data_IF_156570536217
#
_entry.id   IF_156570536217
#
_cell.length_a   1.000
_cell.length_b   1.000
_cell.length_c   1.000
_cell.angle_alpha   90.00
_cell.angle_beta   90.00
_cell.angle_gamma   90.00
#
_symmetry.space_group_name_H-M   'P 1'
#
loop_
_entity.id
_entity.type
_entity.pdbx_description
1 polymer ?
#
# COMPACT_ATOMS: atom_id res chain seq x y z
N UNK A 1 5.13 15.24 5.57
CA UNK A 1 5.07 14.48 6.70
C UNK A 1 4.13 13.50 5.72
N UNK A 2 4.29 12.17 5.79
CA UNK A 2 3.19 11.61 5.14
C UNK A 2 2.70 10.68 6.29
N UNK A 3 0.96 10.60 5.91
CA UNK A 3 0.49 9.85 6.78
C UNK A 3 -0.59 8.66 6.18
N UNK A 4 0.14 7.37 6.38
CA UNK A 4 -0.47 6.07 5.81
C UNK A 4 -1.41 5.85 7.08
N UNK A 5 -2.79 5.32 6.13
CA UNK A 5 -3.93 4.69 7.08
C UNK A 5 -4.35 3.57 6.16
N UNK A 6 -4.36 2.91 6.93
CA UNK A 6 -5.04 1.00 6.61
C UNK A 6 -4.89 0.13 7.08
N UNK A 7 -5.01 -1.07 6.65
CA UNK A 7 -4.35 -2.12 7.29
C UNK A 7 -3.00 -2.41 7.97
N UNK A 8 -3.06 -3.03 9.26
CA UNK A 8 -2.01 -3.88 9.44
C UNK A 8 -2.08 -5.19 9.99
N UNK A 9 -1.46 -6.12 9.95
CA UNK A 9 -2.17 -7.39 9.98
C UNK A 9 -0.46 -8.38 10.15
N UNK A 10 -0.99 -9.92 10.29
CA UNK A 10 0.16 -10.73 10.25
C UNK A 10 -0.11 -11.70 8.82
N UNK A 11 1.08 -11.39 8.69
CA UNK A 11 1.51 -13.04 7.32
C UNK A 11 2.07 -13.87 7.71
N UNK A 12 1.30 -14.68 7.56
CA UNK A 12 1.82 -16.57 8.29
C UNK A 12 2.20 -17.08 6.75
N UNK A 13 3.54 -17.04 6.83
CA UNK A 13 4.60 -17.98 5.59
C UNK A 13 4.50 -19.35 6.14
N UNK A 14 3.42 -20.41 6.08
CA UNK A 14 3.83 -21.59 5.82
C UNK A 14 4.66 -22.34 5.14
N UNK A 15 5.75 -23.25 5.84
CA UNK A 15 6.23 -24.39 5.24
C UNK A 15 5.77 -25.55 5.57
N UNK A 16 5.88 -26.79 4.73
CA UNK A 16 5.48 -28.44 5.29
C UNK A 16 6.53 -28.37 5.10
N UNK A 17 6.84 -29.03 6.78
CA UNK A 17 7.97 -30.01 7.25
C UNK A 17 7.94 -31.53 7.67
N UNK A 18 8.28 -32.38 7.13
CA UNK A 18 8.07 -33.68 7.86
C UNK A 18 6.38 -33.91 8.41
N UNK A 19 5.73 -33.91 7.49
CA UNK A 19 4.50 -33.54 7.22
C UNK A 19 3.34 -33.10 8.21
N UNK A 20 4.02 -32.20 8.81
CA UNK A 20 3.37 -30.84 9.64
C UNK A 20 3.62 -29.39 9.05
N UNK A 21 2.54 -28.72 9.07
CA UNK A 21 2.76 -26.93 8.06
C UNK A 21 2.83 -26.40 9.32
N UNK A 22 3.90 -25.46 9.56
CA UNK A 22 4.63 -24.83 10.62
C UNK A 22 4.61 -23.48 9.54
N UNK A 23 3.79 -22.03 10.45
CA UNK A 23 3.89 -21.00 10.28
C UNK A 23 5.16 -20.01 11.14
N UNK A 24 5.44 -19.46 10.21
CA UNK A 24 6.41 -17.84 10.61
C UNK A 24 5.44 -16.33 10.47
N UNK A 25 5.15 -16.06 11.10
CA UNK A 25 4.83 -14.77 11.56
C UNK A 25 5.28 -13.46 11.41
N UNK A 26 5.02 -13.07 10.24
CA UNK A 26 5.31 -11.41 10.47
C UNK A 26 4.65 -10.26 9.81
N UNK A 27 5.06 -9.31 10.17
CA UNK A 27 4.24 -7.81 10.66
C UNK A 27 4.07 -7.26 9.14
N UNK A 28 2.62 -7.44 8.77
CA UNK A 28 2.69 -6.61 7.33
C UNK A 28 1.19 -6.06 7.23
N UNK A 29 0.99 -5.72 6.01
CA UNK A 29 -0.17 -4.78 5.59
C UNK A 29 0.30 -3.82 4.55
N UNK A 30 -0.31 -3.34 3.52
CA UNK A 30 0.63 -2.83 2.06
C UNK A 30 0.61 -1.38 2.56
N UNK A 31 -0.12 -0.62 3.16
CA UNK A 31 -0.21 0.83 4.04
C UNK A 31 0.98 0.75 5.00
N UNK A 32 0.81 -0.28 5.90
CA UNK A 32 2.15 -0.58 6.84
C UNK A 32 3.46 -0.38 6.01
N UNK A 33 3.68 -1.48 5.34
CA UNK A 33 4.66 -1.15 4.43
C UNK A 33 4.82 -0.07 4.01
N UNK A 34 4.34 0.38 3.08
CA UNK A 34 4.57 1.62 2.74
C UNK A 34 5.21 2.39 3.65
N UNK A 35 4.34 2.85 4.60
CA UNK A 35 5.04 3.58 5.83
C UNK A 35 6.51 3.40 6.25
N UNK A 36 6.75 2.26 7.01
CA UNK A 36 7.87 1.56 6.88
C UNK A 36 8.93 1.94 5.95
N UNK A 37 8.92 1.84 4.70
CA UNK A 37 9.27 2.21 3.32
C UNK A 37 9.74 3.62 3.19
N UNK A 38 8.23 4.27 3.09
CA UNK A 38 8.80 5.65 3.12
C UNK A 38 9.94 5.99 4.51
N UNK A 39 9.68 5.83 5.97
CA UNK A 39 10.38 6.27 6.67
C UNK A 39 11.68 5.66 6.52
N UNK A 40 12.06 5.01 5.74
CA UNK A 40 13.17 4.39 5.70
C UNK A 40 14.29 4.84 4.46
N UNK A 41 13.29 5.21 3.83
CA UNK A 41 13.57 6.27 3.11
C UNK A 41 13.94 7.96 3.23
N UNK A 42 13.74 8.46 4.52
CA UNK A 42 14.11 9.60 5.02
C UNK A 42 12.82 10.59 5.16
N UNK A 43 11.56 10.39 4.71
CA UNK A 43 10.52 10.91 4.85
C UNK A 43 10.11 11.17 6.77
N UNK A 44 9.12 11.78 7.08
CA UNK A 44 8.51 11.83 8.44
C UNK A 44 7.10 11.23 8.01
N UNK A 45 6.80 10.37 8.66
CA UNK A 45 5.90 9.16 8.84
C UNK A 45 5.25 9.29 9.83
N UNK A 46 3.62 9.44 10.00
CA UNK A 46 2.88 8.72 10.46
C UNK A 46 2.16 7.28 10.15
N UNK A 47 1.82 6.38 11.22
CA UNK A 47 0.49 5.31 10.72
C UNK A 47 -0.34 5.23 11.47
N UNK A 48 -1.68 5.20 11.12
CA UNK A 48 -3.08 4.86 11.32
C UNK A 48 -3.43 3.21 11.15
N UNK A 49 -3.86 2.81 12.02
CA UNK A 49 -4.11 1.42 12.03
C UNK A 49 -5.52 0.91 13.11
N UNK A 50 -5.84 -0.29 12.63
CA UNK A 50 -6.23 -0.77 13.73
C UNK A 50 -6.36 -2.30 13.66
N UNK A 51 -5.76 -3.37 15.23
CA UNK A 51 -6.01 -4.54 15.43
C UNK A 51 -7.12 -4.76 16.27
N UNK A 52 -7.32 -6.37 16.86
CA UNK A 52 -8.21 -6.73 17.49
C UNK A 52 -7.26 -7.16 18.73
N UNK A 53 -8.10 -7.04 20.11
CA UNK A 53 -7.60 -7.55 21.54
C UNK A 53 -7.31 -8.62 21.52
N UNK A 54 -6.00 -9.48 20.81
CA UNK A 54 -6.08 -10.62 20.56
C UNK A 54 -4.55 -10.96 20.30
N UNK A 55 -3.99 -12.38 20.28
CA UNK A 55 -2.52 -12.86 20.16
C UNK A 55 -1.69 -11.92 19.09
N UNK A 56 -2.49 -11.85 18.00
CA UNK A 56 -1.91 -11.56 16.55
C UNK A 56 -1.51 -10.05 17.33
N UNK A 57 -2.95 -9.05 17.46
CA UNK A 57 -3.03 -7.52 17.51
C UNK A 57 -1.36 -7.43 18.57
N UNK A 58 -1.44 -7.90 19.84
CA UNK A 58 -0.47 -7.86 20.55
C UNK A 58 1.36 -7.91 19.61
N UNK A 59 1.43 -8.86 18.80
CA UNK A 59 2.06 -8.85 17.76
C UNK A 59 3.03 -8.10 16.73
N UNK A 60 1.61 -7.91 16.28
CA UNK A 60 2.01 -6.89 15.18
C UNK A 60 2.53 -5.47 15.80
N UNK A 61 1.30 -5.33 16.55
CA UNK A 61 1.71 -4.02 17.40
C UNK A 61 3.11 -4.10 17.83
N UNK A 62 3.68 -4.92 18.36
CA UNK A 62 5.18 -4.70 18.83
C UNK A 62 6.00 -4.77 17.68
N UNK A 63 5.86 -5.57 16.97
CA UNK A 63 6.73 -5.62 15.83
C UNK A 63 6.33 -3.63 15.22
N UNK A 64 5.25 -3.40 14.79
CA UNK A 64 5.43 -2.08 14.26
C UNK A 64 6.23 -0.78 15.38
N UNK A 65 6.28 -0.60 16.33
CA UNK A 65 6.75 -0.53 17.61
C UNK A 65 8.98 -0.14 16.85
N UNK A 66 8.66 -1.67 16.67
CA UNK A 66 10.23 -1.37 15.97
C UNK A 66 10.58 -0.57 14.84
N UNK A 67 9.45 -0.23 13.99
CA UNK A 67 9.38 0.76 12.51
C UNK A 67 10.06 1.89 12.97
N UNK A 68 9.99 2.90 14.44
CA UNK A 68 10.52 3.74 14.17
C UNK A 68 10.16 4.96 13.77
N UNK A 69 8.96 4.89 13.45
CA UNK A 69 7.67 6.12 12.87
C UNK A 69 7.87 7.15 13.79
N UNK A 70 7.39 8.45 13.12
CA UNK A 70 7.51 9.44 13.82
C UNK A 70 6.38 9.52 14.79
N UNK A 71 5.01 8.92 13.62
CA UNK A 71 3.54 8.59 14.93
C UNK A 71 3.17 7.05 14.81
N UNK A 72 3.21 6.46 15.72
CA UNK A 72 2.34 5.35 15.51
C UNK A 72 1.10 5.33 16.36
N UNK A 73 0.09 4.99 15.78
CA UNK A 73 -1.59 5.46 15.74
C UNK A 73 -1.95 3.78 15.77
N UNK A 74 -2.19 3.13 16.35
CA UNK A 74 -2.87 1.40 16.72
C UNK A 74 -3.93 1.84 17.32
N UNK A 75 -5.19 1.43 16.54
CA UNK A 75 -6.54 1.98 17.77
C UNK A 75 -6.61 -0.04 18.22
N UNK A 76 -7.17 0.10 18.95
CA UNK A 76 -7.70 -1.62 19.75
C UNK A 76 -9.06 -1.40 19.56
N UNK A 77 -9.49 -2.98 18.80
CA UNK A 77 -10.77 -3.34 19.10
C UNK A 77 -11.19 -4.20 19.82
N UNK A 78 -12.25 -4.14 20.91
CA UNK A 78 -12.18 -5.21 22.21
C UNK A 78 -12.92 -6.30 21.73
N UNK A 79 -13.71 -6.45 20.11
CA UNK A 79 -14.50 -7.06 19.85
C UNK A 79 -14.66 -7.78 18.49
N UNK A 80 -13.52 -7.11 17.68
CA UNK A 80 -13.27 -7.92 16.26
C UNK A 80 -11.44 -8.70 16.93
N UNK A 81 -11.45 -9.77 15.97
CA UNK A 81 -9.97 -10.68 16.08
C UNK A 81 -8.82 -9.44 14.75
N UNK A 82 -7.97 -9.48 14.85
CA UNK A 82 -6.94 -8.90 14.07
C UNK A 82 -7.06 -9.72 12.65
N UNK A 83 -6.73 -8.95 11.41
CA UNK A 83 -6.44 -9.73 10.10
C UNK A 83 -5.75 -10.47 9.94
N UNK A 84 -5.39 -11.96 9.76
CA UNK A 84 -4.56 -12.79 9.07
C UNK A 84 -4.81 -12.91 7.43
N UNK A 85 -3.22 -13.00 7.44
CA UNK A 85 -2.89 -13.69 5.52
C UNK A 85 -1.98 -14.74 5.95
N UNK A 86 -2.39 -15.30 5.04
CA UNK A 86 -1.88 -16.99 4.77
C UNK A 86 -1.16 -17.42 3.66
N UNK A 87 -0.06 -17.45 3.38
CA UNK A 87 0.50 -17.42 2.64
C UNK A 87 1.27 -18.92 2.60
N UNK A 88 0.79 -19.96 1.78
CA UNK A 88 1.28 -21.66 1.70
C UNK A 88 2.28 -21.78 0.62
N UNK A 89 3.51 -21.57 0.42
CA UNK A 89 4.16 -21.98 -0.23
C UNK A 89 4.20 -24.05 -0.65
N UNK A 90 3.37 -24.27 -1.85
CA UNK A 90 2.83 -25.86 -1.91
C UNK A 90 3.49 -25.98 -3.20
N UNK A 91 4.63 -26.80 -3.60
CA UNK A 91 5.30 -27.59 -4.52
C UNK A 91 6.20 -26.14 -5.63
N UNK A 92 5.97 -25.01 -5.14
CA UNK A 92 6.88 -24.44 -5.54
C UNK A 92 5.40 -23.45 -5.80
N UNK A 93 4.05 -23.24 -5.61
CA UNK A 93 3.03 -22.25 -5.90
C UNK A 93 2.31 -21.75 -4.77
N UNK A 94 2.84 -20.45 -4.59
CA UNK A 94 2.14 -19.41 -4.10
C UNK A 94 0.43 -19.46 -3.55
N UNK A 95 -0.02 -20.07 -2.35
CA UNK A 95 -1.36 -20.13 -2.20
C UNK A 95 -1.70 -18.97 -0.55
N UNK A 96 -2.50 -17.72 -1.31
CA UNK A 96 -2.95 -16.71 -0.44
C UNK A 96 -4.02 -17.27 0.09
N UNK A 97 -4.66 -16.77 1.20
CA UNK A 97 -5.78 -16.71 1.83
C UNK A 97 -5.88 -15.73 3.10
N UNK A 98 -7.23 -15.41 3.66
CA UNK A 98 -7.26 -13.69 4.30
C UNK A 98 -7.96 -14.92 5.40
N UNK A 99 -8.16 -14.39 6.20
CA UNK A 99 -8.79 -15.18 7.62
C UNK A 99 -9.62 -13.27 8.11
N UNK A 100 -10.13 -12.83 7.63
CA UNK A 100 -11.23 -11.54 7.27
C UNK A 100 -12.11 -11.37 7.20
N UNK A 101 -12.99 -12.37 8.45
CA UNK A 101 -14.21 -11.64 8.59
C UNK A 101 -14.42 -10.67 10.05
N UNK A 102 -15.37 -10.02 9.45
CA UNK A 102 -15.79 -8.69 10.38
C UNK A 102 -14.91 -8.50 11.24
N UNK A 103 -13.33 -8.43 10.96
CA UNK A 103 -12.08 -7.98 11.32
C UNK A 103 -11.94 -6.31 11.63
N UNK A 104 -10.59 -6.08 12.12
CA UNK A 104 -10.13 -4.81 12.67
C UNK A 104 -9.68 -3.48 12.04
N UNK A 105 -9.07 -4.07 11.42
CA UNK A 105 -8.70 -3.90 10.14
C UNK A 105 -9.54 -2.68 9.16
N UNK A 106 -11.00 -2.89 8.68
CA UNK A 106 -11.50 -1.94 8.20
C UNK A 106 -12.93 -1.48 9.41
N UNK A 107 -12.12 -1.11 10.14
CA UNK A 107 -13.24 -0.63 10.97
C UNK A 107 -12.67 0.17 12.01
N UNK A 108 -11.41 0.70 11.31
CA UNK A 108 -10.92 2.03 11.76
C UNK A 108 -12.21 3.40 12.26
N UNK A 109 -11.69 3.75 13.46
CA UNK A 109 -12.53 4.76 14.42
C UNK A 109 -12.04 6.07 14.09
N UNK A 110 -12.84 6.67 12.65
CA UNK A 110 -12.45 7.83 11.80
C UNK A 110 -12.02 9.21 13.41
N UNK A 111 -13.16 8.93 14.17
CA UNK A 111 -13.34 10.31 15.67
C UNK A 111 -12.20 9.98 15.98
N UNK A 112 -11.42 9.27 16.21
CA UNK A 112 -10.71 8.89 16.96
C UNK A 112 -8.89 9.43 16.53
N UNK A 113 -8.98 9.99 14.98
CA UNK A 113 -7.99 10.64 14.51
C UNK A 113 -8.10 12.06 14.74
N UNK A 114 -6.85 12.16 15.65
CA UNK A 114 -6.26 13.64 15.88
C UNK A 114 -5.37 14.10 14.48
N UNK A 115 -5.93 14.63 13.36
CA UNK A 115 -5.41 15.28 11.91
C UNK A 115 -4.50 16.46 12.44
N UNK A 116 -4.54 17.07 13.66
CA UNK A 116 -3.99 18.38 13.97
C UNK A 116 -2.36 17.84 14.87
N UNK A 117 -2.40 16.95 15.04
CA UNK A 117 -1.16 16.74 15.80
C UNK A 117 -0.08 16.42 14.41
N UNK A 118 -0.51 15.69 13.24
CA UNK A 118 0.57 15.51 11.95
C UNK A 118 0.69 16.87 11.34
N UNK A 119 2.23 17.49 11.95
CA UNK A 119 2.43 18.92 11.57
C UNK A 119 2.95 18.52 9.90
N UNK A 120 2.60 19.81 9.36
CA UNK A 120 2.95 19.20 7.96
C UNK A 120 3.16 18.12 7.55
N UNK A 121 1.65 17.91 7.21
CA UNK A 121 0.85 16.91 6.51
C UNK A 121 0.72 16.91 4.83
N UNK A 122 1.39 16.67 4.21
CA UNK A 122 1.58 16.90 2.95
C UNK A 122 0.92 15.89 2.03
N UNK A 123 1.11 14.62 1.86
CA UNK A 123 0.21 13.47 1.98
C UNK A 123 -0.35 12.20 2.53
N UNK A 124 -1.65 12.15 2.63
CA UNK A 124 -2.11 11.06 2.90
C UNK A 124 -2.17 9.94 2.13
N UNK A 125 -1.51 8.80 2.49
CA UNK A 125 -1.82 7.41 1.90
C UNK A 125 -3.28 6.62 2.64
N UNK A 126 -3.70 6.29 1.74
CA UNK A 126 -5.15 5.03 1.90
C UNK A 126 -4.96 3.85 1.29
N UNK A 127 -4.68 3.15 1.52
CA UNK A 127 -4.91 1.39 1.93
C UNK A 127 -6.24 1.40 1.11
N UNK A 128 -5.92 0.51 0.27
CA UNK A 128 -6.95 -0.32 -0.46
C UNK A 128 -8.20 -1.48 -0.04
N UNK A 129 -7.41 -2.12 1.05
CA UNK A 129 -8.09 -3.48 1.26
C UNK A 129 -9.29 -3.22 1.92
N UNK A 130 -9.53 -2.42 2.50
CA UNK A 130 -10.84 -1.79 3.21
C UNK A 130 -11.95 -1.96 2.60
N UNK A 131 -11.47 -1.64 1.59
CA UNK A 131 -12.81 -1.08 0.24
C UNK A 131 -13.19 -2.33 0.01
N UNK A 132 -13.03 -3.41 0.54
CA UNK A 132 -13.66 -4.32 0.39
C UNK A 132 -15.49 -4.36 0.90
N UNK A 133 -15.19 -4.03 1.81
CA UNK A 133 -16.01 -3.73 3.19
C UNK A 133 -16.96 -2.25 3.48
N UNK A 134 -18.61 -2.71 3.06
CA UNK A 134 -19.20 -0.97 3.39
C UNK A 134 -18.37 -0.31 4.44
N UNK A 135 -18.20 -0.89 5.62
CA UNK A 135 -17.89 0.13 6.93
C UNK A 135 -16.72 1.15 6.15
N UNK A 136 -15.78 -0.22 5.38
CA UNK A 136 -14.33 0.37 5.11
C UNK A 136 -13.97 1.66 3.95
N UNK A 137 -14.82 1.47 2.94
CA UNK A 137 -15.23 2.47 1.96
C UNK A 137 -16.40 3.95 2.61
N UNK A 138 -16.77 3.81 3.57
CA UNK A 138 -17.34 4.68 3.91
C UNK A 138 -15.99 5.25 4.86
N UNK A 139 -15.27 4.74 5.70
CA UNK A 139 -14.44 5.66 6.36
C UNK A 139 -13.41 6.07 5.48
N UNK A 140 -13.01 5.20 4.08
CA UNK A 140 -11.73 5.81 3.25
C UNK A 140 -12.52 7.29 2.57
N UNK A 141 -13.91 6.82 2.12
CA UNK A 141 -14.67 8.42 1.80
C UNK A 141 -14.18 9.77 2.97
N UNK A 142 -14.43 9.43 4.24
CA UNK A 142 -14.08 10.61 5.09
C UNK A 142 -12.59 10.84 5.27
N UNK A 143 -11.66 9.86 5.42
CA UNK A 143 -10.18 10.20 4.98
C UNK A 143 -10.00 11.04 3.81
N UNK A 144 -10.62 10.63 2.62
CA UNK A 144 -10.32 11.75 1.46
C UNK A 144 -10.73 13.31 1.46
N UNK A 145 -11.92 12.87 2.03
CA UNK A 145 -12.52 14.41 1.67
C UNK A 145 -11.67 15.05 3.52
N UNK A 146 -11.27 14.59 4.60
CA UNK A 146 -10.48 15.21 5.63
C UNK A 146 -8.94 15.72 4.63
N UNK A 147 -8.64 14.74 3.83
CA UNK A 147 -7.77 14.80 3.07
C UNK A 147 -7.80 16.21 2.42
N UNK A 148 -8.80 16.03 1.44
CA UNK A 148 -8.92 17.70 0.55
C UNK A 148 -9.28 18.87 1.59
N UNK A 149 -9.53 18.68 3.02
CA UNK A 149 -9.95 20.03 3.36
C UNK A 149 -8.67 20.73 4.14
N UNK A 150 -8.00 19.46 4.53
CA UNK A 150 -6.44 20.02 5.09
C UNK A 150 -5.55 20.58 4.04
N UNK A 151 -5.73 20.58 3.08
CA UNK A 151 -5.20 20.99 1.91
C UNK A 151 -3.76 20.00 1.26
N UNK A 152 -3.62 18.69 1.82
CA UNK A 152 -2.72 17.57 1.48
C UNK A 152 -2.98 16.74 0.20
N UNK A 153 -2.01 16.07 -0.68
CA UNK A 153 -2.27 15.22 -1.74
C UNK A 153 -2.98 13.84 -0.72
N UNK A 154 -3.98 13.48 -1.69
CA UNK A 154 -4.22 11.89 -1.53
C UNK A 154 -3.11 11.51 -2.73
N UNK A 155 -2.93 10.36 -1.95
CA UNK A 155 -2.08 8.60 -2.38
C UNK A 155 -3.03 7.52 -2.53
N UNK A 156 -3.11 6.73 -3.51
CA UNK A 156 -4.31 5.35 -3.43
C UNK A 156 -3.06 4.24 -3.85
N UNK A 157 -3.03 3.40 -3.42
CA UNK A 157 -2.69 2.17 -4.68
C UNK A 157 -3.62 1.20 -4.75
N UNK A 158 -3.97 0.80 -6.06
CA UNK A 158 -5.01 0.04 -6.23
C UNK A 158 -4.72 -1.27 -5.94
N UNK A 159 -3.61 -1.99 -5.41
CA UNK A 159 -3.28 -3.59 -5.39
C UNK A 159 -4.41 -4.17 -4.80
N UNK A 160 -5.15 -4.98 -6.37
CA UNK A 160 -5.84 -5.77 -6.42
C UNK A 160 -5.83 -7.12 -5.51
N UNK A 161 -6.61 -7.27 -5.05
CA UNK A 161 -6.75 -8.84 -4.12
C UNK A 161 -8.01 -9.72 -4.46
N UNK A 162 -7.39 -10.53 -5.51
CA UNK A 162 -8.54 -11.43 -5.76
C UNK A 162 -9.05 -12.16 -4.98
N UNK A 163 -8.42 -12.95 -3.81
CA UNK A 163 -8.91 -13.42 -2.53
C UNK A 163 -10.08 -12.85 -1.95
N UNK A 164 -10.14 -11.58 -1.64
CA UNK A 164 -10.91 -10.58 -1.10
C UNK A 164 -11.95 -10.02 -1.57
N UNK A 165 -11.93 -9.76 -3.02
CA UNK A 165 -12.94 -9.49 -4.13
C UNK A 165 -13.23 -10.19 -5.30
N UNK A 166 -14.68 -11.67 -4.50
CA UNK A 166 -14.68 -12.58 -5.57
C UNK A 166 -14.80 -12.01 -6.99
N UNK A 167 -15.10 -10.77 -7.07
CA UNK A 167 -16.00 -10.31 -7.86
C UNK A 167 -15.29 -9.20 -8.54
N UNK A 168 -14.71 -8.86 -9.32
CA UNK A 168 -13.66 -7.99 -10.21
C UNK A 168 -14.31 -6.40 -10.34
N UNK A 169 -15.20 -6.64 -11.17
CA UNK A 169 -16.64 -5.57 -10.60
C UNK A 169 -16.68 -5.13 -10.22
N UNK A 170 -17.14 -5.36 -8.67
CA UNK A 170 -17.53 -4.91 -7.55
C UNK A 170 -16.13 -4.49 -6.86
N UNK A 171 -14.72 -5.40 -6.74
CA UNK A 171 -13.55 -4.59 -6.57
C UNK A 171 -13.49 -2.89 -7.58
N UNK A 172 -13.59 -3.11 -8.85
CA UNK A 172 -13.55 -2.05 -9.78
C UNK A 172 -14.54 -0.56 -9.76
N UNK A 173 -15.47 -1.12 -8.86
CA UNK A 173 -16.80 -0.39 -8.19
C UNK A 173 -16.69 0.44 -7.41
N UNK A 174 -15.39 -0.21 -6.25
CA UNK A 174 -15.34 0.59 -5.28
C UNK A 174 -14.34 1.06 -4.63
N UNK A 175 -13.01 1.11 -5.57
CA UNK A 175 -12.14 1.83 -6.12
C UNK A 175 -12.06 2.53 -6.73
N UNK A 176 -12.94 2.71 -7.86
CA UNK A 176 -13.06 3.64 -8.48
C UNK A 176 -13.35 5.12 -8.17
N UNK A 177 -13.96 5.68 -7.41
CA UNK A 177 -14.22 6.95 -6.27
C UNK A 177 -12.47 7.00 -5.93
N UNK A 178 -11.71 6.41 -5.90
CA UNK A 178 -10.49 6.81 -5.42
C UNK A 178 -9.51 6.76 -6.15
N UNK A 179 -9.63 6.02 -7.21
CA UNK A 179 -8.67 6.35 -8.51
C UNK A 179 -8.92 7.45 -8.95
N UNK A 180 -10.21 8.27 -8.82
CA UNK A 180 -10.90 9.45 -9.39
C UNK A 180 -10.58 10.86 -8.44
N UNK A 181 -10.67 10.53 -7.24
CA UNK A 181 -10.14 11.84 -6.27
C UNK A 181 -9.02 11.53 -5.82
N UNK A 182 -8.25 10.27 -6.14
CA UNK A 182 -6.65 10.82 -5.52
C UNK A 182 -5.42 12.02 -6.21
N UNK A 183 -4.68 12.27 -5.72
CA UNK A 183 -3.87 12.89 -6.47
C UNK A 183 -2.80 12.45 -7.25
N UNK A 184 -2.34 11.09 -6.72
CA UNK A 184 -1.48 10.12 -7.05
C UNK A 184 -1.78 9.22 -6.52
N UNK A 185 -1.55 8.04 -7.73
CA UNK A 185 -2.52 6.63 -8.21
C UNK A 185 -1.60 5.69 -8.65
N UNK A 186 -1.03 4.84 -7.72
CA UNK A 186 -0.40 3.71 -8.40
C UNK A 186 -0.93 2.34 -8.78
N UNK A 187 -0.47 1.83 -9.93
CA UNK A 187 -1.15 0.73 -10.37
C UNK A 187 0.24 -0.50 -10.57
N UNK A 188 0.46 -1.97 -10.94
CA UNK A 188 1.18 -2.43 -11.81
C UNK A 188 0.21 -2.58 -12.76
N UNK A 189 0.76 -3.30 -13.93
CA UNK A 189 0.57 -3.11 -15.64
C UNK A 189 -0.51 -4.33 -15.68
N UNK A 190 -0.86 -4.86 -14.92
CA UNK A 190 -2.05 -5.84 -14.79
C UNK A 190 -3.44 -5.06 -14.20
N UNK A 191 -2.93 -5.14 -13.36
CA UNK A 191 -3.95 -4.08 -12.79
C UNK A 191 -4.52 -3.02 -13.68
N UNK A 192 -3.86 -2.26 -14.01
CA UNK A 192 -4.40 -1.12 -14.71
C UNK A 192 -4.68 -1.61 -16.14
N UNK A 193 -4.67 -2.49 -16.63
CA UNK A 193 -5.16 -2.72 -17.93
C UNK A 193 -6.60 -3.67 -17.68
N UNK A 194 -6.59 -4.87 -16.58
CA UNK A 194 -7.80 -4.58 -15.81
C UNK A 194 -8.65 -4.04 -15.19
N UNK A 195 -8.58 -2.97 -15.01
CA UNK A 195 -9.12 -1.57 -14.01
C UNK A 195 -10.07 -0.99 -14.89
N UNK A 196 -8.95 -0.50 -16.38
CA UNK A 196 -9.52 0.47 -17.47
C UNK A 196 -10.45 -0.77 -18.23
N UNK A 197 -9.78 -1.94 -18.29
CA UNK A 197 -10.02 -2.80 -19.83
C UNK A 197 -9.90 -2.53 -21.68
N UNK A 198 -8.43 -1.50 -21.52
CA UNK A 198 -7.68 -1.09 -22.34
C UNK A 198 -6.90 -1.30 -22.33
N UNK A 199 -6.33 -2.10 -23.81
CA UNK A 199 -5.38 -3.13 -24.49
C UNK A 199 -4.11 -1.57 -24.25
N UNK A 200 -3.30 -2.04 -23.87
CA UNK A 200 -1.91 -0.93 -23.56
C UNK A 200 -2.15 0.01 -22.74
N UNK A 201 -0.54 0.28 -22.07
CA UNK A 201 -0.23 0.67 -20.71
C UNK A 201 -0.77 2.05 -20.88
N UNK A 202 -0.09 2.96 -22.16
CA UNK A 202 -0.07 4.24 -22.15
C UNK A 202 -1.71 4.57 -22.47
N UNK A 203 -2.27 3.90 -23.43
CA UNK A 203 -3.86 4.34 -23.41
C UNK A 203 -4.85 4.40 -22.49
N UNK A 204 -4.04 2.86 -21.67
CA UNK A 204 -5.36 2.72 -20.48
C UNK A 204 -4.83 3.85 -19.21
N UNK A 205 -3.73 4.35 -18.97
CA UNK A 205 -2.68 5.53 -18.00
C UNK A 205 -3.65 6.49 -18.20
N UNK A 206 -3.63 6.80 -19.77
CA UNK A 206 -4.05 8.22 -20.47
C UNK A 206 -5.63 8.37 -19.77
N UNK A 207 -6.30 7.68 -20.02
CA UNK A 207 -7.89 7.15 -19.88
C UNK A 207 -7.90 7.76 -18.94
N UNK A 208 -6.76 7.49 -17.53
CA UNK A 208 -7.28 7.96 -15.93
C UNK A 208 -6.96 9.62 -15.72
N UNK A 209 -5.82 9.59 -16.57
CA UNK A 209 -5.59 11.26 -16.57
C UNK A 209 -6.64 12.48 -16.15
N UNK A 210 -5.99 13.19 -15.40
CA UNK A 210 -6.49 14.54 -15.24
C UNK A 210 -5.85 15.41 -14.68
N UNK A 211 -5.88 17.25 -15.06
CA UNK A 211 -4.77 17.91 -14.64
C UNK A 211 -4.53 17.72 -13.07
N UNK A 212 -3.15 17.75 -12.76
CA UNK A 212 -2.26 17.58 -12.28
C UNK A 212 -2.70 16.14 -10.95
N UNK A 213 -3.23 15.26 -11.47
CA UNK A 213 -3.22 13.78 -11.09
C UNK A 213 -1.61 13.27 -11.78
N UNK A 214 -1.28 12.30 -11.19
CA UNK A 214 -0.24 11.68 -10.95
C UNK A 214 -0.34 10.27 -11.19
N UNK A 215 -0.05 9.34 -11.96
CA UNK A 215 -0.20 8.00 -12.37
C UNK A 215 0.86 7.38 -12.44
N UNK A 216 1.46 6.70 -11.50
CA UNK A 216 2.26 5.45 -11.66
C UNK A 216 2.21 4.31 -11.63
N UNK A 217 2.78 3.23 -13.03
CA UNK A 217 2.69 2.09 -13.21
C UNK A 217 4.07 1.71 -12.87
N UNK A 218 3.77 -0.12 -12.36
CA UNK A 218 4.93 -0.64 -11.67
C UNK A 218 4.92 -1.74 -12.73
N UNK A 219 6.42 -1.97 -13.79
CA UNK A 219 6.62 -2.95 -14.73
C UNK A 219 7.57 -4.04 -14.36
N UNK A 220 7.45 -4.24 -13.02
CA UNK A 220 8.32 -4.90 -12.65
C UNK A 220 9.42 -5.17 -12.71
N UNK A 221 10.70 -6.33 -13.18
CA UNK A 221 12.02 -5.74 -13.73
C UNK A 221 11.85 -4.54 -14.24
N UNK A 222 11.46 -4.65 -15.21
CA UNK A 222 11.39 -3.10 -16.30
C UNK A 222 11.50 -2.06 -15.60
N UNK A 223 11.42 -1.41 -14.40
CA UNK A 223 11.32 -0.49 -13.61
C UNK A 223 9.75 -0.11 -13.94
N UNK A 224 9.61 1.61 -14.14
CA UNK A 224 7.80 1.89 -13.95
C UNK A 224 7.80 3.05 -15.14
N UNK A 225 6.64 3.23 -15.06
CA UNK A 225 6.25 4.32 -16.20
C UNK A 225 5.40 5.72 -15.29
N UNK A 226 5.37 7.15 -16.03
CA UNK A 226 4.65 7.94 -14.94
C UNK A 226 3.51 8.67 -16.35
N UNK A 227 2.81 8.97 -15.61
CA UNK A 227 1.84 9.69 -16.79
C UNK A 227 1.17 11.30 -15.96
N UNK A 228 1.62 12.30 -16.31
CA UNK A 228 1.58 13.64 -15.36
C UNK A 228 1.31 14.82 -16.48
N UNK A 229 0.34 15.82 -16.57
CA UNK A 229 -0.01 16.76 -17.01
C UNK A 229 -0.05 16.50 -19.11
N UNK A 230 -0.21 15.92 -19.09
CA UNK A 230 0.39 15.38 -20.83
C UNK A 230 1.60 14.82 -20.88
N UNK A 231 2.87 14.83 -19.87
CA UNK A 231 4.13 14.22 -20.45
C UNK A 231 3.66 12.84 -19.56
N UNK A 232 4.63 12.26 -20.12
CA UNK A 232 4.91 10.38 -19.74
C UNK A 232 6.45 9.78 -20.06
N UNK A 233 6.22 8.70 -19.50
CA UNK A 233 8.12 8.37 -19.56
C UNK A 233 8.35 7.07 -18.82
N UNK A 234 9.20 6.37 -18.89
CA UNK A 234 9.38 4.91 -18.63
C UNK A 234 10.88 5.38 -17.58
N UNK A 235 10.70 4.75 -16.30
CA UNK A 235 12.39 4.94 -15.97
C UNK A 235 12.73 3.44 -15.32
N UNK A 236 13.82 2.98 -16.42
CA UNK A 236 14.36 1.63 -15.94
C UNK A 236 14.75 0.86 -14.77
N UNK A 237 14.11 -0.03 -14.29
CA UNK A 237 15.37 -0.49 -12.63
C UNK A 237 16.40 -0.98 -13.30
N UNK A 238 17.54 0.01 -13.14
CA UNK A 238 18.89 0.17 -12.36
C UNK A 238 19.82 -1.05 -11.99
N UNK A 239 18.81 -0.74 -10.82
CA UNK A 239 18.98 -2.34 -9.84
C UNK A 239 19.27 -3.48 -10.23
N UNK A 240 20.48 -3.90 -9.92
CA UNK A 240 20.50 -5.72 -10.36
C UNK A 240 20.16 -6.57 -9.02
N UNK A 241 18.84 -6.95 -8.78
CA UNK A 241 18.91 -7.76 -7.43
C UNK A 241 18.49 -9.38 -8.10
N UNK A 242 19.10 -10.24 -7.00
CA UNK A 242 18.46 -11.54 -6.84
C UNK A 242 17.49 -11.69 -6.24
N UNK A 243 16.08 -11.72 -7.06
CA UNK A 243 14.99 -11.69 -6.29
C UNK A 243 14.94 -13.26 -5.45
N UNK A 244 14.66 -13.05 -4.33
CA UNK A 244 14.08 -14.05 -3.31
C UNK A 244 12.35 -14.39 -3.31
N UNK A 245 12.03 -13.32 -2.98
CA UNK A 245 10.30 -12.92 -2.56
C UNK A 245 10.01 -11.65 -3.33
N UNK A 246 9.10 -11.63 -3.98
CA UNK A 246 8.67 -10.47 -4.31
C UNK A 246 7.43 -9.43 -3.71
N UNK A 247 7.16 -10.13 -2.15
CA UNK A 247 5.93 -9.63 -1.41
C UNK A 247 7.09 -8.09 -0.66
N UNK A 248 5.42 -7.48 -0.91
CA UNK A 248 6.08 -6.09 -0.58
C UNK A 248 6.73 -4.81 -1.39
N UNK A 249 7.29 -5.43 -2.68
CA UNK A 249 7.91 -4.46 -3.19
C UNK A 249 7.20 -3.49 -4.48
N UNK A 250 6.23 -3.66 -4.82
CA UNK A 250 5.04 -2.30 -4.80
C UNK A 250 4.70 -1.21 -3.76
N UNK A 251 4.74 -1.82 -2.48
CA UNK A 251 4.70 -1.20 -0.98
C UNK A 251 6.11 -0.14 -1.07
N UNK A 252 7.06 -0.95 -1.13
CA UNK A 252 8.44 -0.09 -1.34
C UNK A 252 8.87 0.63 -2.00
N UNK A 253 8.71 0.16 -3.20
CA UNK A 253 8.58 1.49 -4.28
C UNK A 253 7.91 2.86 -4.19
N UNK A 254 6.24 2.21 -3.61
CA UNK A 254 5.25 3.67 -3.50
C UNK A 254 5.85 3.92 -2.38
N UNK A 255 6.12 3.75 -1.11
CA UNK A 255 7.07 4.24 0.24
C UNK A 255 7.80 4.97 -0.27
N UNK A 256 9.03 5.11 -1.21
CA UNK A 256 10.34 5.50 -1.49
C UNK A 256 9.77 6.56 -2.33
N UNK A 257 9.03 6.60 -3.45
CA UNK A 257 8.64 7.61 -4.11
C UNK A 257 7.73 8.65 -3.58
N UNK A 258 6.81 8.27 -2.57
CA UNK A 258 6.12 9.42 -1.90
C UNK A 258 7.29 10.25 -1.07
N UNK A 259 8.29 9.04 -0.19
CA UNK A 259 9.39 10.18 0.54
C UNK A 259 9.76 10.88 -0.28
N UNK A 260 10.46 10.82 -1.49
CA UNK A 260 11.33 11.80 -1.95
C UNK A 260 10.92 12.25 -3.04
N UNK A 261 9.00 12.73 -3.25
CA UNK A 261 8.16 13.80 -3.81
C UNK A 261 7.41 14.14 -2.50
N UNK A 262 7.48 14.03 -1.77
CA UNK A 262 6.50 14.69 -0.79
C UNK A 262 6.33 16.41 -0.75
N UNK A 263 8.00 16.58 -0.97
CA UNK A 263 8.27 18.42 -0.56
C UNK A 263 8.44 18.98 -1.73
N UNK A 264 8.01 18.06 -2.59
CA UNK A 264 8.65 19.03 -4.02
C UNK A 264 7.19 19.18 -4.80
N UNK A 265 7.75 20.26 -5.88
CA UNK A 265 6.44 20.49 -6.86
C UNK A 265 6.64 19.44 -7.74
N UNK A 266 5.60 18.85 -8.40
CA UNK A 266 5.84 17.78 -9.43
C UNK A 266 6.19 18.24 -10.82
N UNK A 267 7.29 17.98 -11.36
CA UNK A 267 7.85 18.26 -12.49
C UNK A 267 8.68 17.16 -12.83
N UNK A 268 8.87 16.85 -14.56
CA UNK A 268 9.52 15.60 -14.77
C UNK A 268 10.83 14.99 -14.22
N UNK A 269 11.52 16.57 -14.06
CA UNK A 269 12.66 15.79 -12.99
C UNK A 269 12.28 15.50 -11.55
N UNK A 270 11.22 15.93 -11.01
CA UNK A 270 11.14 15.33 -9.58
C UNK A 270 10.43 13.85 -9.67
N UNK A 271 9.86 13.79 -10.34
CA UNK A 271 9.31 12.52 -10.91
C UNK A 271 10.25 11.32 -11.05
N UNK A 272 10.65 11.41 -11.93
CA UNK A 272 12.21 10.47 -12.32
C UNK A 272 13.18 10.50 -11.64
N UNK A 273 13.04 11.33 -10.52
CA UNK A 273 13.87 11.01 -9.66
C UNK A 273 13.72 10.39 -8.08
N UNK A 274 12.16 10.45 -8.01
CA UNK A 274 11.88 9.76 -7.38
C UNK A 274 11.49 8.23 -8.06
N UNK A 275 10.89 8.30 -9.21
CA UNK A 275 10.94 6.95 -9.44
C UNK A 275 11.79 5.80 -9.84
N UNK A 276 13.56 6.40 -9.59
CA UNK A 276 14.73 6.23 -9.68
C UNK A 276 15.04 5.08 -8.12
N UNK A 277 14.76 6.17 -6.90
CA UNK A 277 14.70 5.73 -5.33
C UNK A 277 13.48 4.93 -5.13
N UNK A 278 11.85 4.46 -6.02
CA UNK A 278 11.33 4.15 -6.06
C UNK A 278 11.38 2.44 -6.21
N UNK A 279 12.05 2.33 -7.44
CA UNK A 279 12.44 1.45 -8.88
C UNK A 279 13.87 0.51 -7.53
N UNK A 280 14.65 1.31 -7.15
CA UNK A 280 15.92 0.64 -6.61
C UNK A 280 15.40 0.29 -4.89
N UNK A 281 14.61 0.91 -4.29
CA UNK A 281 13.94 0.25 -2.97
C UNK A 281 12.70 -0.76 -3.12
N UNK A 282 11.73 -1.20 -4.09
CA UNK A 282 11.25 -1.73 -4.44
C UNK A 282 11.81 -2.88 -5.27
N UNK A 283 13.20 -2.89 -5.52
CA UNK A 283 14.42 -4.19 -6.44
C UNK A 283 14.76 -4.44 -4.87
N UNK A 284 15.35 -3.65 -4.08
CA UNK A 284 15.85 -4.49 -2.87
C UNK A 284 15.41 -4.78 -1.99
N UNK A 285 13.92 -4.73 -1.57
CA UNK A 285 12.75 -5.46 -0.96
C UNK A 285 13.31 -6.68 -1.61
N UNK A 286 12.89 -7.48 -2.55
CA UNK A 286 12.96 -8.65 -3.26
C UNK A 286 14.14 -9.54 -2.76
N UNK A 287 15.24 -9.02 -2.22
CA UNK A 287 16.30 -9.93 -1.73
C UNK A 287 16.26 -10.71 -0.79
N UNK A 288 15.10 -10.36 0.22
CA UNK A 288 14.84 -11.43 1.75
C UNK A 288 13.20 -11.44 1.52
N UNK A 289 12.94 -12.49 2.07
CA UNK A 289 11.82 -13.28 3.18
C UNK A 289 10.59 -12.15 3.57
N UNK A 290 9.64 -11.45 2.95
CA UNK A 290 8.74 -10.65 3.50
C UNK A 290 8.87 -9.33 3.00
N UNK A 291 8.21 -8.30 3.34
CA UNK A 291 7.71 -6.99 2.65
C UNK A 291 8.44 -5.88 3.39
N UNK A 292 8.94 -6.34 4.55
CA UNK A 292 10.08 -5.43 5.24
C UNK A 292 10.92 -6.06 6.48
N UNK A 293 11.73 -5.12 6.43
CA UNK A 293 12.84 -5.28 7.55
C UNK A 293 12.72 -4.16 8.27
N UNK A 294 12.41 -4.39 9.94
CA UNK A 294 12.53 -3.65 11.08
C UNK A 294 13.36 -3.69 11.86
#
# INVERSE_FOLDING_TARGET
MILSIGEILADLIGEKNDGALTFRAFCGGAPFNLAVNAKQSGATVGFVGRVGNDVIGRFVTAEAEKANLDSLDIQTDEKRNTTIAFVTLIDGERDFAFNRHDTADFNIDFDKIDFAKYKNLNIVHLGSLMLSEEKGRAFAKRVADKTKEIGAKLSFDVNFRKDIFRDFDAAKRAYEPFVKCADIVKFSEDELLDFTGISGIDAAAESLCDKDKLILVTLGKNGSAYYFNGEKGVVPSEYKCKSVDTTGAGDAFFGAFLAAIENKKPTKESIVSAMRNGNEKGAKTTEFFGAIKL
#
